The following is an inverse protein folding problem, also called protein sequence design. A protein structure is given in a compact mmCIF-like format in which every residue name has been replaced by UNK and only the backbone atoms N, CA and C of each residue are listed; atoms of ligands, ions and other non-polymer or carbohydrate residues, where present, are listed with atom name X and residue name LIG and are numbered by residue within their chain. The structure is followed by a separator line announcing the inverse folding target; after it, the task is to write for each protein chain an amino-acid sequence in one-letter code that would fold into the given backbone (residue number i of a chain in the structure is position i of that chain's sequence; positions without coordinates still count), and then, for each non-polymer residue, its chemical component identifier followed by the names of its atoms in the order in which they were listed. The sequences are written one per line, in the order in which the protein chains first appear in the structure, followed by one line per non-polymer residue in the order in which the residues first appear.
data_IF_440269270029
#
_entry.id   IF_440269270029
#
_cell.length_a   1.000
_cell.length_b   1.000
_cell.length_c   1.000
_cell.angle_alpha   90.00
_cell.angle_beta   90.00
_cell.angle_gamma   90.00
#
_symmetry.space_group_name_H-M   'P 1'
#
loop_
_entity.id
_entity.type
_entity.pdbx_description
1 polymer ?
#
# COMPACT_ATOMS: atom_id res chain seq x y z
N UNK A 1 15.45 -39.79 -12.54
CA UNK A 1 14.15 -39.32 -11.39
C UNK A 1 14.30 -37.99 -11.11
N UNK A 2 13.04 -37.51 -12.11
CA UNK A 2 13.21 -35.58 -12.14
C UNK A 2 12.87 -35.38 -10.55
N UNK A 3 13.82 -34.55 -9.79
CA UNK A 3 13.61 -33.86 -8.91
C UNK A 3 12.47 -33.26 -8.58
N UNK A 4 11.46 -32.45 -9.24
CA UNK A 4 10.42 -31.96 -9.54
C UNK A 4 9.12 -33.03 -9.54
N UNK A 5 9.32 -34.05 -9.92
CA UNK A 5 8.30 -35.07 -9.95
C UNK A 5 8.63 -35.72 -8.59
N UNK A 6 9.68 -36.03 -8.04
CA UNK A 6 9.79 -35.94 -6.71
C UNK A 6 9.17 -34.93 -5.50
N UNK A 7 9.62 -33.80 -5.75
CA UNK A 7 9.16 -32.91 -4.96
C UNK A 7 7.35 -32.79 -4.72
N UNK A 8 6.70 -32.96 -6.01
CA UNK A 8 5.76 -32.84 -6.53
C UNK A 8 4.84 -34.26 -5.78
N UNK A 9 5.59 -35.50 -5.40
CA UNK A 9 5.03 -36.32 -4.61
C UNK A 9 5.36 -36.13 -3.23
N UNK A 10 6.24 -35.49 -2.96
CA UNK A 10 6.71 -35.34 -1.43
C UNK A 10 6.04 -34.57 -0.66
N UNK A 11 4.97 -32.80 -1.87
CA UNK A 11 4.22 -32.29 -0.94
C UNK A 11 3.00 -32.58 -1.10
N UNK A 12 2.48 -33.70 -2.05
CA UNK A 12 0.87 -33.58 -1.81
C UNK A 12 1.24 -35.09 -1.18
N UNK A 13 1.90 -35.90 -0.32
CA UNK A 13 2.23 -36.81 0.72
C UNK A 13 2.10 -35.25 1.80
N UNK A 14 2.71 -34.25 2.08
CA UNK A 14 2.79 -33.61 3.49
C UNK A 14 1.27 -33.20 3.28
N UNK A 15 0.57 -32.48 2.52
CA UNK A 15 -1.15 -32.02 2.46
C UNK A 15 -1.68 -33.16 3.12
N UNK A 16 -1.13 -34.04 2.80
CA UNK A 16 -2.51 -35.53 3.37
C UNK A 16 -1.90 -35.91 5.29
N UNK A 17 -0.88 -36.06 5.18
CA UNK A 17 -0.07 -36.64 6.12
C UNK A 17 -0.01 -35.27 7.78
N UNK A 18 0.17 -33.92 6.95
CA UNK A 18 0.36 -32.86 8.15
C UNK A 18 -0.74 -31.58 7.45
N UNK A 19 -1.77 -31.53 6.95
CA UNK A 19 -2.49 -30.89 6.52
C UNK A 19 -2.32 -29.44 7.15
N UNK A 20 -2.14 -29.43 7.82
CA UNK A 20 -2.43 -27.90 9.21
C UNK A 20 -0.79 -27.00 8.15
N UNK A 21 0.50 -27.48 8.52
CA UNK A 21 1.56 -27.13 8.15
C UNK A 21 1.29 -26.53 6.31
N UNK A 22 0.99 -27.48 5.70
CA UNK A 22 0.93 -26.98 4.55
C UNK A 22 0.04 -25.88 4.01
N UNK A 23 -1.20 -25.80 4.82
CA UNK A 23 -2.16 -24.77 4.50
C UNK A 23 -2.08 -23.25 4.96
N UNK A 24 -1.18 -23.67 6.13
CA UNK A 24 -1.24 -22.46 7.05
C UNK A 24 0.11 -21.42 6.23
N UNK A 25 1.52 -22.21 5.83
CA UNK A 25 2.45 -22.15 4.52
C UNK A 25 2.18 -21.26 3.91
N UNK A 26 0.91 -22.04 3.07
CA UNK A 26 0.14 -21.83 1.47
C UNK A 26 -0.58 -20.16 1.68
N UNK A 27 -1.55 -20.21 2.31
CA UNK A 27 -2.30 -18.96 2.66
C UNK A 27 -1.18 -17.82 3.42
N UNK A 28 -0.46 -18.55 4.37
CA UNK A 28 0.38 -17.21 5.09
C UNK A 28 1.51 -16.73 3.69
N UNK A 29 1.45 -17.39 2.43
CA UNK A 29 1.98 -17.16 1.60
C UNK A 29 1.76 -15.70 0.63
N UNK A 30 0.15 -16.41 0.41
CA UNK A 30 -0.49 -15.93 -0.63
C UNK A 30 -0.78 -14.68 -0.33
N UNK A 31 -0.90 -14.20 0.80
CA UNK A 31 -0.96 -12.82 1.32
C UNK A 31 0.21 -12.02 0.80
N UNK A 32 1.66 -12.03 0.98
CA UNK A 32 2.83 -11.09 0.67
C UNK A 32 2.59 -11.15 -1.01
N UNK A 33 2.45 -12.41 -1.58
CA UNK A 33 2.21 -12.86 -3.09
C UNK A 33 1.34 -12.13 -3.62
N UNK A 34 -0.03 -11.53 -3.16
CA UNK A 34 -0.80 -10.43 -3.14
C UNK A 34 -0.49 -9.54 -3.34
N UNK A 35 0.23 -8.96 -2.00
CA UNK A 35 0.77 -7.75 -1.96
C UNK A 35 1.75 -6.76 -3.21
N UNK A 36 2.45 -8.19 -3.71
CA UNK A 36 3.37 -7.77 -4.52
C UNK A 36 2.91 -8.00 -6.04
N UNK A 37 1.78 -8.76 -6.62
CA UNK A 37 0.95 -8.85 -7.39
C UNK A 37 -0.25 -7.98 -8.01
N UNK A 38 -0.75 -8.15 -7.28
CA UNK A 38 -2.08 -7.39 -7.48
C UNK A 38 -1.63 -5.85 -7.36
N UNK A 39 -1.35 -5.05 -6.93
CA UNK A 39 -0.71 -3.70 -7.15
C UNK A 39 -0.66 -3.05 -8.73
N UNK A 40 0.16 -3.52 -9.23
CA UNK A 40 0.60 -3.49 -10.50
C UNK A 40 -0.54 -4.38 -11.59
N UNK A 41 -1.20 -4.77 -11.50
CA UNK A 41 -2.45 -5.51 -12.48
C UNK A 41 -3.42 -4.22 -12.25
N UNK A 42 -3.92 -4.12 -10.24
CA UNK A 42 -4.48 -2.97 -10.76
C UNK A 42 -4.65 -1.47 -11.37
N UNK A 43 -3.43 -0.91 -11.25
CA UNK A 43 -2.56 -0.08 -12.06
C UNK A 43 -3.10 0.10 -13.14
N UNK A 44 -2.43 -1.12 -13.76
CA UNK A 44 -2.16 -0.99 -15.47
C UNK A 44 -3.01 -1.60 -16.12
N UNK A 45 -4.47 -2.77 -15.31
CA UNK A 45 -4.90 -3.46 -16.39
C UNK A 45 -6.42 -3.17 -15.44
N UNK A 46 -6.80 -2.36 -14.96
CA UNK A 46 -8.15 -1.88 -14.34
C UNK A 46 -8.08 0.15 -13.94
N UNK A 47 -6.79 0.18 -14.81
CA UNK A 47 -6.59 2.03 -15.06
C UNK A 47 -7.06 2.52 -13.35
N UNK A 48 -6.35 1.70 -12.64
CA UNK A 48 -7.10 2.15 -10.85
C UNK A 48 -5.51 3.40 -10.38
N UNK A 49 -6.02 4.48 -10.41
CA UNK A 49 -5.40 5.76 -9.52
C UNK A 49 -5.30 5.71 -8.65
N UNK A 50 -4.25 6.00 -7.59
CA UNK A 50 -4.53 6.27 -6.18
C UNK A 50 -4.86 7.36 -5.88
N UNK A 51 -5.98 7.92 -5.35
CA UNK A 51 -5.90 9.35 -4.47
C UNK A 51 -5.34 9.97 -4.05
N UNK A 52 -5.16 11.48 -4.21
CA UNK A 52 -4.20 12.44 -3.60
C UNK A 52 -4.35 12.08 -2.38
N UNK A 53 -2.81 12.29 -1.71
CA UNK A 53 -3.34 12.55 -0.25
C UNK A 53 -4.21 13.92 0.42
N UNK A 54 -4.70 13.35 1.21
CA UNK A 54 -5.54 14.48 2.72
C UNK A 54 -4.09 14.71 3.07
N UNK A 55 -4.37 16.22 3.49
CA UNK A 55 -3.57 17.53 3.85
C UNK A 55 -3.61 16.75 5.17
N UNK A 56 -2.95 16.38 5.96
CA UNK A 56 -2.75 15.86 7.21
C UNK A 56 -2.35 17.50 8.17
N UNK A 57 -2.11 18.77 7.23
CA UNK A 57 -1.51 19.82 7.86
C UNK A 57 -2.15 21.33 7.02
N UNK A 58 -2.21 22.00 7.45
CA UNK A 58 -2.65 23.39 7.12
C UNK A 58 -2.10 23.37 5.73
N UNK A 59 -2.70 23.88 4.51
CA UNK A 59 -1.53 23.89 3.29
C UNK A 59 -0.95 25.39 3.12
N UNK A 60 0.24 25.46 3.63
CA UNK A 60 0.96 26.71 3.65
C UNK A 60 1.30 26.67 2.27
N UNK A 61 0.71 27.84 1.12
CA UNK A 61 1.47 28.36 0.25
C UNK A 61 3.12 28.50 0.47
N UNK A 62 3.98 27.89 -0.88
CA UNK A 62 5.27 28.07 -1.07
C UNK A 62 5.44 29.34 -2.17
N UNK A 63 5.38 30.89 -1.07
CA UNK A 63 5.19 31.88 -1.72
C UNK A 63 6.09 32.83 -0.56
N UNK A 64 6.82 33.75 -0.80
CA UNK A 64 7.15 35.47 -0.23
C UNK A 64 6.05 35.74 0.33
N UNK A 65 6.57 36.17 1.72
CA UNK A 65 5.17 36.62 2.39
C UNK A 65 5.21 38.52 1.43
N UNK A 66 4.01 38.31 1.21
CA UNK A 66 3.39 40.17 0.83
C UNK A 66 2.61 40.64 2.13
N UNK A 67 2.87 42.48 2.12
CA UNK A 67 2.07 42.94 3.10
C UNK A 67 0.78 43.22 2.52
N UNK A 68 0.07 42.98 3.50
CA UNK A 68 -1.45 42.61 3.66
C UNK A 68 -1.50 44.05 4.02
N UNK A 69 -2.67 44.92 3.62
CA UNK A 69 -3.73 46.07 4.36
C UNK A 69 -5.19 45.97 4.73
N UNK A 70 -5.71 46.36 5.77
CA UNK A 70 -7.08 46.58 5.63
C UNK A 70 -8.40 46.08 7.35
N UNK A 71 -6.97 45.50 7.80
CA UNK A 71 -7.42 45.22 9.37
C UNK A 71 -6.07 45.86 10.17
N UNK A 72 -5.75 46.96 9.70
CA UNK A 72 -4.70 47.60 10.34
C UNK A 72 -5.57 48.56 11.86
N UNK A 73 -4.99 48.81 13.23
CA UNK A 73 -5.84 49.13 14.11
C UNK A 73 -5.78 50.51 14.22
N UNK A 74 -7.09 51.21 14.00
CA UNK A 74 -6.94 52.95 14.55
C UNK A 74 -6.24 53.03 15.36
N UNK A 75 -5.46 54.42 14.87
CA UNK A 75 -4.54 55.23 15.41
C UNK A 75 -5.27 55.77 16.55
N UNK A 76 -4.39 56.05 18.18
CA UNK A 76 -4.99 56.15 19.38
C UNK A 76 -5.31 57.73 19.53
N UNK A 77 -6.92 58.07 20.03
CA UNK A 77 -6.81 59.27 20.21
C UNK A 77 -5.93 60.22 20.88
N UNK A 78 -5.15 61.18 20.55
CA UNK A 78 -4.11 61.80 21.49
C UNK A 78 -5.18 62.44 22.61
#
# INVERSE_FOLDING_TARGET
MSFVQNGLRYFRRQAHENPTIVWSLGLGLCGPLAVVVVPPIRKKVFGWVPDEKIPTTYPLPQRTRVNVTGYDDPAPAN
#
